data_IF_982997603451
#
_entry.id   IF_982997603451
#
_cell.length_a   1.000
_cell.length_b   1.000
_cell.length_c   1.000
_cell.angle_alpha   90.00
_cell.angle_beta   90.00
_cell.angle_gamma   90.00
#
_symmetry.space_group_name_H-M   'P 1'
#
loop_
_entity.id
_entity.type
_entity.pdbx_description
1 polymer ?
#
# COMPACT_ATOMS: atom_id res chain seq x y z
N UNK A 1 -3.12 10.41 12.10
CA UNK A 1 -2.17 9.80 11.68
C UNK A 1 -1.02 10.76 11.73
N UNK A 2 0.48 9.87 12.05
CA UNK A 2 1.72 10.34 11.89
C UNK A 2 2.12 10.99 10.87
N UNK A 3 2.86 12.35 10.50
CA UNK A 3 3.43 12.15 9.41
C UNK A 3 4.12 12.06 9.15
N UNK A 4 4.92 11.12 9.86
CA UNK A 4 6.26 10.09 9.15
C UNK A 4 5.23 9.24 8.06
N UNK A 5 4.45 8.50 8.65
CA UNK A 5 3.74 7.74 7.71
C UNK A 5 3.02 7.78 6.39
N UNK A 6 2.43 9.14 6.76
CA UNK A 6 2.09 9.87 5.22
C UNK A 6 3.60 9.93 4.26
N UNK A 7 4.63 10.72 5.02
CA UNK A 7 5.56 10.72 4.16
C UNK A 7 6.48 9.46 3.37
N UNK A 8 6.45 8.18 4.57
CA UNK A 8 6.65 6.83 4.05
C UNK A 8 5.54 6.24 2.85
N UNK A 9 4.14 6.81 3.06
CA UNK A 9 3.19 6.44 1.76
C UNK A 9 3.42 6.82 0.81
N UNK A 10 3.59 8.45 0.76
CA UNK A 10 4.26 8.91 -0.40
C UNK A 10 5.40 8.27 -1.55
N UNK A 11 6.55 7.99 -0.65
CA UNK A 11 7.59 6.93 -0.98
C UNK A 11 7.46 6.08 -1.73
N UNK A 12 6.48 5.09 -1.04
CA UNK A 12 5.98 3.86 -1.44
C UNK A 12 5.36 3.84 -2.92
N UNK A 13 4.44 4.65 -2.93
CA UNK A 13 3.66 5.10 -4.31
C UNK A 13 4.43 5.35 -4.91
N UNK A 14 5.12 6.41 -4.72
CA UNK A 14 6.45 6.93 -6.10
C UNK A 14 7.78 6.08 -6.37
N UNK A 15 7.63 4.90 -5.85
CA UNK A 15 8.12 4.01 -6.31
C UNK A 15 7.61 2.60 -7.05
N UNK A 16 6.52 2.68 -7.47
CA UNK A 16 5.95 1.74 -7.58
C UNK A 16 4.95 2.19 -9.11
N UNK A 17 5.42 3.41 -9.50
CA UNK A 17 5.07 3.95 -10.40
C UNK A 17 6.00 3.22 -12.08
N UNK A 18 6.55 2.60 -11.66
CA UNK A 18 7.14 1.63 -13.27
C UNK A 18 7.10 0.16 -12.64
N UNK A 19 6.36 -0.02 -12.25
CA UNK A 19 6.49 -1.51 -11.58
C UNK A 19 4.61 -1.65 -11.73
N UNK A 20 3.78 -1.22 -11.31
CA UNK A 20 2.40 -1.61 -11.56
C UNK A 20 1.37 -0.51 -12.59
N UNK A 21 0.09 -0.80 -13.04
CA UNK A 21 -0.11 -0.32 -14.26
C UNK A 21 -0.50 1.25 -14.18
N UNK A 22 -0.47 2.14 -15.23
CA UNK A 22 -0.59 3.27 -15.02
C UNK A 22 -1.97 3.70 -14.32
N UNK A 23 -3.13 3.22 -14.64
CA UNK A 23 -4.32 2.70 -14.21
C UNK A 23 -4.28 2.91 -12.53
N UNK A 24 -3.90 1.97 -11.87
CA UNK A 24 -3.37 1.03 -10.59
C UNK A 24 -2.92 2.31 -9.86
N UNK A 25 -1.24 3.16 -10.71
CA UNK A 25 -0.99 4.19 -9.83
C UNK A 25 -1.72 5.55 -9.89
N UNK A 26 -2.49 5.99 -11.04
CA UNK A 26 -3.61 7.09 -10.75
C UNK A 26 -4.31 6.96 -10.10
N UNK A 27 -5.19 5.48 -9.70
CA UNK A 27 -6.20 5.53 -8.51
C UNK A 27 -5.18 5.71 -7.24
N UNK A 28 -4.32 5.14 -7.28
CA UNK A 28 -4.01 4.77 -5.63
C UNK A 28 -3.09 6.53 -5.59
N UNK A 29 -3.05 7.02 -6.66
CA UNK A 29 -2.24 8.62 -6.67
C UNK A 29 -3.37 9.41 -5.91
N UNK A 30 -4.64 9.13 -6.67
CA UNK A 30 -6.16 10.28 -6.15
C UNK A 30 -6.76 9.66 -4.90
N UNK A 31 -6.95 8.56 -4.37
CA UNK A 31 -6.42 8.35 -2.73
C UNK A 31 -5.55 9.34 -2.18
N UNK A 32 -4.50 9.39 -2.34
CA UNK A 32 -3.48 10.11 -1.52
C UNK A 32 -3.66 11.73 -1.48
N UNK A 33 -3.66 11.94 -2.77
CA UNK A 33 -4.27 13.47 -3.24
C UNK A 33 -5.47 13.83 -2.26
N UNK A 34 -6.59 13.01 -2.01
CA UNK A 34 -7.61 13.06 -1.32
C UNK A 34 -7.75 13.04 0.33
N UNK A 35 -6.64 12.93 0.56
CA UNK A 35 -6.20 12.43 1.96
C UNK A 35 -6.99 11.08 2.55
N UNK A 36 -7.42 10.19 1.55
CA UNK A 36 -7.54 8.85 2.12
C UNK A 36 -6.39 7.84 1.96
N UNK A 37 -5.37 8.01 2.84
CA UNK A 37 -4.59 7.09 3.10
C UNK A 37 -4.25 5.80 3.25
N UNK A 38 -5.31 5.40 4.11
CA UNK A 38 -5.77 4.19 4.34
C UNK A 38 -6.29 3.14 3.05
N UNK A 39 -6.87 3.79 2.14
CA UNK A 39 -7.36 3.18 0.52
C UNK A 39 -6.06 3.16 0.10
N UNK A 40 -5.55 4.38 0.04
CA UNK A 40 -4.21 4.61 -1.31
C UNK A 40 -2.97 3.73 -0.68
N UNK A 41 -2.79 2.59 0.49
CA UNK A 41 -2.22 1.95 0.66
C UNK A 41 -2.72 0.60 0.93
N UNK A 42 -3.74 0.54 0.86
CA UNK A 42 -4.76 -0.85 0.81
C UNK A 42 -4.67 -1.23 -0.57
N UNK A 43 -5.19 -0.12 -1.37
CA UNK A 43 -5.21 -0.13 -3.04
C UNK A 43 -3.99 -0.65 -3.63
N UNK A 44 -2.62 0.23 -3.25
CA UNK A 44 -1.53 -0.48 -3.47
C UNK A 44 -1.08 -1.70 -3.11
N UNK A 45 -0.95 -2.20 -2.09
CA UNK A 45 -1.04 -3.60 -1.45
C UNK A 45 -1.59 -4.90 -2.31
N UNK A 46 -3.00 -4.11 -2.83
CA UNK A 46 -3.77 -4.85 -3.82
C UNK A 46 -2.91 -5.52 -4.98
N UNK A 47 -2.68 -4.32 -5.42
CA UNK A 47 -1.84 -4.69 -7.15
C UNK A 47 -0.80 -5.01 -6.92
N UNK A 48 0.51 -4.81 -5.95
CA UNK A 48 1.27 -5.49 -5.46
C UNK A 48 1.02 -6.83 -5.78
N UNK A 49 0.18 -7.56 -4.74
CA UNK A 49 0.17 -8.64 -4.82
C UNK A 49 -0.77 -9.09 -6.06
N UNK A 50 -1.94 -8.78 -6.26
CA UNK A 50 -2.32 -9.96 -7.94
C UNK A 50 -1.29 -9.57 -8.54
N UNK A 51 -0.29 -8.82 -8.98
CA UNK A 51 0.87 -9.33 -9.82
C UNK A 51 1.39 -9.42 -9.51
N UNK A 52 1.90 -10.71 -8.21
CA UNK A 52 2.89 -10.94 -7.60
C UNK A 52 4.17 -10.07 -7.70
N UNK A 53 4.37 -8.72 -7.69
CA UNK A 53 5.20 -8.01 -7.93
C UNK A 53 6.05 -7.08 -6.45
N UNK A 54 7.15 -6.85 -6.40
CA UNK A 54 7.63 -6.12 -5.23
C UNK A 54 7.88 -5.05 -5.86
N UNK A 55 8.35 -4.02 -4.89
CA UNK A 55 8.06 -2.30 -5.29
C UNK A 55 9.88 -2.64 -5.22
N UNK A 56 10.37 -1.75 -6.05
CA UNK A 56 11.87 -1.54 -5.98
C UNK A 56 12.30 -1.62 -4.21
N UNK A 57 13.61 -1.64 -3.75
CA UNK A 57 13.89 -2.14 -2.39
C UNK A 57 12.83 -2.09 -1.43
N UNK A 58 12.04 -3.20 -1.62
CA UNK A 58 11.39 -3.85 -1.08
C UNK A 58 11.65 -4.19 0.51
N UNK A 59 11.02 -4.03 1.94
CA UNK A 59 11.94 -4.08 3.07
C UNK A 59 10.21 -4.45 3.96
N UNK A 60 9.89 -5.79 4.00
CA UNK A 60 9.04 -6.16 4.51
C UNK A 60 8.58 -5.71 5.92
N UNK A 61 9.40 -5.31 7.13
CA UNK A 61 8.92 -4.88 8.23
C UNK A 61 8.61 -3.34 8.18
N UNK A 62 9.00 -2.29 7.45
CA UNK A 62 8.88 -1.36 6.61
C UNK A 62 7.39 -1.41 6.36
N UNK A 63 6.88 -2.27 5.22
CA UNK A 63 6.04 -1.83 4.83
C UNK A 63 4.79 -2.52 5.68
N UNK A 64 5.06 -3.89 6.32
CA UNK A 64 4.26 -4.09 7.61
C UNK A 64 4.15 -3.42 8.92
N UNK A 65 4.93 -2.23 9.19
CA UNK A 65 4.69 -0.99 10.15
C UNK A 65 4.12 -0.25 9.82
N UNK A 66 3.81 0.32 8.47
CA UNK A 66 3.12 0.98 7.76
C UNK A 66 1.29 0.47 7.55
N UNK A 67 1.53 -0.75 7.36
CA UNK A 67 -0.21 -1.34 7.16
C UNK A 67 -0.59 -1.14 8.46
N UNK A 68 -0.05 -1.53 9.75
CA UNK A 68 -0.53 -1.43 10.90
C UNK A 68 -0.60 -0.10 11.35
N UNK A 69 0.31 1.32 11.28
CA UNK A 69 -0.02 2.54 11.52
C UNK A 69 -1.51 3.08 10.63
N UNK A 70 -1.76 2.05 9.49
CA UNK A 70 -2.67 3.04 8.44
C UNK A 70 -4.30 1.72 8.94
N UNK A 71 -3.81 0.93 10.06
CA UNK A 71 -4.83 0.25 10.76
C UNK A 71 -5.39 -0.58 10.13
N UNK A 72 -4.58 -1.58 9.13
CA UNK A 72 -4.90 -2.51 7.54
C UNK A 72 -5.38 -4.17 8.74
N UNK A 73 -4.38 -3.67 9.47
CA UNK A 73 -4.36 -5.12 10.50
C UNK A 73 -5.51 -5.35 11.02
N UNK A 74 -6.62 -4.69 11.09
CA UNK A 74 -7.83 -4.46 12.17
C UNK A 74 -9.01 -4.08 11.05
N UNK A 75 -8.95 -3.25 10.16
CA UNK A 75 -9.77 -2.76 8.97
C UNK A 75 -9.46 -2.86 7.73
N UNK A 76 -10.36 -2.73 6.76
CA UNK A 76 -10.15 -2.96 5.37
C UNK A 76 -11.42 -2.22 4.42
N UNK A 77 -10.42 -1.37 3.73
CA UNK A 77 -11.98 -0.92 2.96
C UNK A 77 -12.28 -1.29 1.31
N UNK A 78 -11.70 -1.77 1.11
CA UNK A 78 -11.87 -2.55 -0.51
C UNK A 78 -11.65 -4.13 -0.29
N UNK A 79 -10.66 -5.02 -0.08
CA UNK A 79 -10.54 -6.09 0.32
C UNK A 79 -10.47 -6.60 1.81
N UNK A 80 -11.55 -6.89 2.50
CA UNK A 80 -12.03 -7.50 3.96
C UNK A 80 -10.50 -8.48 4.44
N UNK A 81 -9.97 -8.95 3.12
CA UNK A 81 -8.40 -10.06 3.68
C UNK A 81 -7.45 -9.62 3.41
N UNK A 82 -7.37 -8.32 2.89
CA UNK A 82 -6.25 -7.72 2.92
C UNK A 82 -4.75 -8.22 3.41
N UNK A 83 -5.23 -7.92 4.85
CA UNK A 83 -4.09 -7.81 6.14
C UNK A 83 -3.24 -9.48 5.73
N UNK A 84 -4.32 -9.93 5.48
CA UNK A 84 -4.18 -11.96 5.67
C UNK A 84 -3.39 -12.09 4.20
N UNK A 85 -3.95 -12.02 2.92
CA UNK A 85 -2.77 -11.67 1.62
C UNK A 85 -1.47 -11.07 1.84
N UNK A 86 -1.52 -9.56 2.37
CA UNK A 86 -0.31 -9.15 2.27
C UNK A 86 0.38 -10.06 3.83
N UNK A 87 -0.16 -10.48 4.50
CA UNK A 87 1.31 -11.37 5.60
C UNK A 87 1.36 -12.58 5.03
N UNK A 88 0.77 -13.29 3.51
CA UNK A 88 0.72 -14.38 2.87
C UNK A 88 2.08 -13.92 2.08
N UNK A 89 2.04 -12.52 1.21
CA UNK A 89 2.31 -12.71 0.02
C UNK A 89 4.05 -12.56 0.84
N UNK A 90 4.09 -11.48 1.50
CA UNK A 90 5.85 -10.83 1.65
C UNK A 90 5.70 -12.27 2.75
N UNK A 91 5.51 -13.56 2.72
CA UNK A 91 6.49 -14.61 3.71
C UNK A 91 7.59 -14.98 2.53
#
# INVERSE_FOLDING_TARGET
MDKNSIERLLLFIKSSKDIISNEAYSEVWHYYEHEEYEMAFEGLLIEFIQEDKYPRDFEKAEWKTLGIEFGLDNNSVFDPDIWNKFISWIK
#
